data_IF_537007911101
#
_entry.id   IF_537007911101
#
_cell.length_a   1.000
_cell.length_b   1.000
_cell.length_c   1.000
_cell.angle_alpha   90.00
_cell.angle_beta   90.00
_cell.angle_gamma   90.00
#
_symmetry.space_group_name_H-M   'P 1'
#
loop_
_entity.id
_entity.type
_entity.pdbx_description
1 polymer ?
#
# COMPACT_ATOMS: atom_id res chain seq x y z
N UNK A 1 -4.20 -7.16 -15.92
CA UNK A 1 -3.39 -7.19 -14.61
C UNK A 1 -3.25 -8.58 -14.31
N UNK A 2 -2.32 -9.18 -13.32
CA UNK A 2 -2.10 -9.98 -12.81
C UNK A 2 -2.11 -10.19 -11.22
N UNK A 3 -2.13 -11.31 -10.35
CA UNK A 3 -1.61 -11.34 -9.32
C UNK A 3 -0.83 -11.78 -8.38
N UNK A 4 0.36 -11.34 -8.00
CA UNK A 4 1.80 -12.37 -7.40
C UNK A 4 1.33 -12.43 -5.86
N UNK A 5 1.59 -14.00 -5.55
CA UNK A 5 1.54 -14.19 -4.14
C UNK A 5 3.34 -13.37 -3.15
N UNK A 6 2.79 -13.47 -2.18
CA UNK A 6 3.71 -12.78 -1.41
C UNK A 6 4.33 -13.35 -0.09
N UNK A 7 3.07 -13.87 0.59
CA UNK A 7 3.59 -14.72 1.30
C UNK A 7 3.35 -15.99 1.39
N UNK A 8 3.44 -16.48 0.29
CA UNK A 8 3.47 -18.14 -0.32
C UNK A 8 2.08 -18.80 0.30
N UNK A 9 1.44 -18.87 1.42
CA UNK A 9 0.59 -19.27 1.95
C UNK A 9 -1.07 -18.84 1.61
N UNK A 10 -1.04 -17.68 0.91
CA UNK A 10 -2.04 -16.68 0.25
C UNK A 10 -2.70 -16.07 0.75
N UNK A 11 -2.00 -15.68 1.37
CA UNK A 11 -2.92 -14.53 2.43
C UNK A 11 -2.96 -12.68 1.86
N UNK A 12 -1.87 -12.69 1.70
CA UNK A 12 -1.15 -11.58 1.00
C UNK A 12 -0.70 -11.49 -0.42
N UNK A 13 -1.50 -10.38 -1.59
CA UNK A 13 -0.84 -10.68 -2.57
C UNK A 13 -0.86 -9.36 -3.37
N UNK A 14 -0.22 -8.98 -4.39
CA UNK A 14 -0.10 -7.96 -4.46
C UNK A 14 -0.03 -7.68 -6.57
N UNK A 15 -0.77 -6.76 -6.87
CA UNK A 15 -1.35 -6.64 -8.25
C UNK A 15 0.14 -6.09 -9.51
N UNK A 16 -0.43 -7.13 -10.09
CA UNK A 16 1.06 -6.71 -11.14
C UNK A 16 0.28 -5.91 -12.36
N UNK A 17 0.74 -4.60 -12.79
CA UNK A 17 -0.21 -4.00 -13.88
C UNK A 17 0.20 -4.53 -14.81
N UNK A 18 -0.69 -3.96 -16.26
CA UNK A 18 -0.45 -4.17 -17.68
C UNK A 18 0.54 -3.23 -17.68
N UNK A 19 1.83 -3.81 -18.56
CA UNK A 19 3.28 -3.22 -18.51
C UNK A 19 4.07 -3.41 -17.77
N UNK A 20 3.55 -3.29 -16.55
CA UNK A 20 4.89 -3.25 -15.50
C UNK A 20 5.35 -4.70 -15.54
N UNK A 21 6.82 -4.38 -15.19
CA UNK A 21 7.77 -5.56 -14.71
C UNK A 21 7.73 -6.12 -13.48
N UNK A 22 6.97 -5.61 -12.77
CA UNK A 22 7.22 -5.95 -11.09
C UNK A 22 5.71 -5.79 -10.41
N UNK A 23 5.75 -6.48 -9.93
CA UNK A 23 4.05 -6.06 -8.93
C UNK A 23 4.21 -4.84 -7.80
N UNK A 24 3.03 -4.41 -7.70
CA UNK A 24 3.24 -2.95 -7.27
C UNK A 24 3.52 -3.05 -5.58
N UNK A 25 3.77 -3.67 -4.58
CA UNK A 25 4.96 -3.82 -3.53
C UNK A 25 5.44 -3.46 -3.47
N UNK A 26 6.86 -4.39 -4.87
CA UNK A 26 8.06 -4.14 -5.30
C UNK A 26 8.69 -3.00 -5.65
N UNK A 27 7.46 -2.10 -6.70
CA UNK A 27 7.91 -1.58 -7.19
C UNK A 27 8.01 0.05 -6.14
N UNK A 28 7.11 -0.10 -5.11
CA UNK A 28 7.40 1.13 -4.15
C UNK A 28 7.88 0.77 -3.70
N UNK A 29 8.26 -0.49 -3.29
CA UNK A 29 9.67 -0.80 -1.94
C UNK A 29 10.69 -0.47 -2.85
N UNK A 30 11.11 -0.61 -4.29
CA UNK A 30 12.66 0.56 -4.94
C UNK A 30 12.28 1.30 -4.50
N UNK A 31 11.24 2.32 -5.00
CA UNK A 31 11.31 3.94 -5.05
C UNK A 31 11.54 4.35 -3.98
N UNK A 32 11.05 3.90 -2.55
CA UNK A 32 11.54 4.33 -1.36
C UNK A 32 12.88 3.59 -1.00
N UNK A 33 13.37 2.56 -1.48
CA UNK A 33 15.02 2.91 -1.60
C UNK A 33 15.38 3.71 -2.38
N UNK A 34 15.17 4.38 -3.08
CA UNK A 34 15.98 5.17 -4.18
C UNK A 34 16.26 6.51 -3.12
N UNK A 35 17.26 6.76 -3.52
CA UNK A 35 18.15 8.00 -2.88
C UNK A 35 17.59 9.17 -3.64
N UNK A 36 18.00 9.55 -5.09
CA UNK A 36 17.51 10.20 -6.31
C UNK A 36 16.12 10.24 -6.25
N UNK A 37 15.21 9.11 -6.22
CA UNK A 37 14.31 9.23 -6.24
C UNK A 37 13.03 9.83 -5.47
N UNK A 38 13.71 9.69 -4.38
CA UNK A 38 13.21 10.02 -2.79
C UNK A 38 13.35 12.32 -2.64
N UNK A 39 14.88 11.98 -3.00
CA UNK A 39 15.25 13.77 -3.40
C UNK A 39 14.20 14.63 -3.94
N UNK A 40 14.07 14.09 -5.09
CA UNK A 40 12.97 14.51 -5.68
C UNK A 40 12.13 14.89 -5.81
N UNK A 41 11.24 13.40 -4.88
CA UNK A 41 9.50 13.28 -4.52
C UNK A 41 10.11 14.35 -3.59
N UNK A 42 10.82 14.40 -2.28
CA UNK A 42 10.69 15.96 -1.49
C UNK A 42 11.01 17.24 -1.98
N UNK A 43 11.55 17.62 -2.99
CA UNK A 43 11.89 19.01 -3.09
C UNK A 43 10.75 18.95 -4.04
N UNK A 44 9.84 18.46 -4.58
CA UNK A 44 8.80 18.90 -5.22
C UNK A 44 7.54 18.72 -4.36
N UNK A 45 7.62 18.31 -3.18
CA UNK A 45 6.47 18.19 -2.44
C UNK A 45 6.82 19.15 -0.69
N UNK A 46 8.08 19.60 -0.86
CA UNK A 46 8.65 20.56 -0.23
C UNK A 46 7.69 20.84 1.03
N UNK A 47 6.75 21.80 0.17
CA UNK A 47 5.57 22.73 1.21
C UNK A 47 4.92 21.46 1.88
N UNK A 48 4.44 20.53 1.89
CA UNK A 48 3.73 19.60 2.16
C UNK A 48 4.55 19.14 3.40
N UNK A 49 5.78 18.70 3.12
CA UNK A 49 6.66 18.27 4.02
C UNK A 49 6.92 19.27 5.54
N UNK A 50 6.37 20.31 5.04
CA UNK A 50 7.26 21.72 6.03
C UNK A 50 5.48 22.33 6.67
N UNK A 51 4.80 22.21 6.30
CA UNK A 51 3.68 22.08 6.79
C UNK A 51 2.55 21.46 7.43
N UNK A 52 3.02 20.10 6.79
CA UNK A 52 2.45 19.00 8.03
C UNK A 52 3.07 17.97 8.83
N UNK A 53 4.62 18.07 8.72
CA UNK A 53 5.64 17.31 9.82
C UNK A 53 6.93 18.65 10.28
N UNK A 54 6.63 19.66 9.99
CA UNK A 54 7.55 20.68 10.30
C UNK A 54 8.67 20.14 9.99
N UNK A 55 9.34 19.58 9.33
CA UNK A 55 10.17 18.93 9.03
C UNK A 55 11.36 19.60 7.89
N UNK A 56 12.20 21.32 7.31
CA UNK A 56 12.88 21.36 6.85
C UNK A 56 13.52 21.03 6.01
N UNK A 57 14.64 19.72 6.74
CA UNK A 57 15.78 19.00 6.30
C UNK A 57 14.77 18.03 5.17
N UNK A 58 15.59 18.08 3.77
CA UNK A 58 15.25 17.10 2.93
C UNK A 58 16.13 15.37 3.18
N UNK A 59 17.46 16.10 3.79
CA UNK A 59 18.24 14.62 3.74
C UNK A 59 17.94 13.86 5.30
N UNK A 60 17.09 14.65 6.02
CA UNK A 60 16.53 14.19 7.43
C UNK A 60 14.67 13.04 6.62
N UNK A 61 14.26 14.52 5.64
CA UNK A 61 13.21 13.20 5.37
C UNK A 61 12.99 12.21 4.44
N UNK A 62 14.63 12.41 3.69
CA UNK A 62 14.77 10.79 2.68
C UNK A 62 15.71 9.65 4.18
N UNK A 63 16.15 10.10 4.82
CA UNK A 63 17.23 8.79 5.82
C UNK A 63 15.73 8.66 6.41
N UNK A 64 14.81 9.67 7.06
CA UNK A 64 13.67 8.93 7.80
C UNK A 64 12.74 8.34 6.96
N UNK A 65 12.95 8.60 5.79
CA UNK A 65 11.73 7.02 4.77
C UNK A 65 12.70 6.12 4.30
N UNK A 66 13.70 6.07 4.01
CA UNK A 66 15.01 4.77 4.22
C UNK A 66 14.42 3.74 5.34
N UNK A 67 14.63 4.69 6.36
CA UNK A 67 14.86 3.61 7.76
C UNK A 67 12.94 3.08 8.45
N UNK A 68 11.94 3.86 7.54
CA UNK A 68 10.49 3.55 7.43
C UNK A 68 10.54 2.23 6.48
N UNK A 69 11.04 2.78 5.15
CA UNK A 69 10.84 1.53 4.29
C UNK A 69 11.10 0.27 4.83
N UNK A 70 12.74 0.30 5.11
CA UNK A 70 13.39 -1.35 5.78
C UNK A 70 12.23 -1.72 7.02
N UNK A 71 11.96 -0.89 7.70
CA UNK A 71 10.85 -1.54 8.87
C UNK A 71 9.68 -1.80 7.95
N UNK A 72 8.79 -1.62 7.13
CA UNK A 72 7.67 -1.74 6.11
C UNK A 72 7.66 -2.71 5.34
N UNK A 73 9.41 -2.90 4.52
CA UNK A 73 9.50 -4.36 4.10
C UNK A 73 9.42 -5.43 5.19
N UNK A 74 10.27 -5.58 6.36
CA UNK A 74 10.32 -6.29 7.04
C UNK A 74 9.12 -6.78 7.67
N UNK A 75 8.43 -5.89 8.21
CA UNK A 75 6.84 -6.10 8.94
C UNK A 75 6.05 -6.93 7.06
N UNK A 76 6.12 -7.19 6.10
CA UNK A 76 5.44 -7.31 5.07
C UNK A 76 6.19 -8.74 4.51
N UNK A 77 7.83 -8.73 4.64
CA UNK A 77 8.26 -9.90 3.66
C UNK A 77 8.66 -11.14 4.86
N UNK A 78 8.62 -10.61 6.32
CA UNK A 78 8.77 -11.49 7.32
C UNK A 78 7.00 -11.77 8.09
N UNK A 79 6.20 -11.60 7.19
CA UNK A 79 4.84 -12.22 7.54
C UNK A 79 5.05 -13.65 8.53
N UNK A 80 4.74 -13.73 9.75
CA UNK A 80 4.51 -14.99 9.97
C UNK A 80 3.56 -15.52 9.64
N UNK A 81 3.50 -17.06 9.37
CA UNK A 81 1.90 -17.64 9.17
C UNK A 81 0.91 -17.33 10.40
N UNK A 82 1.21 -16.84 11.30
CA UNK A 82 0.41 -16.89 12.71
C UNK A 82 -0.22 -15.15 12.96
N UNK A 83 0.25 -14.38 11.94
CA UNK A 83 0.32 -12.90 11.80
C UNK A 83 -1.48 -12.50 11.77
N UNK A 84 -1.98 -11.56 12.34
CA UNK A 84 -2.95 -11.09 12.20
C UNK A 84 -2.68 -9.88 11.22
N UNK A 85 -3.41 -10.24 10.09
CA UNK A 85 -3.19 -9.08 8.53
C UNK A 85 -4.28 -8.27 8.80
N UNK A 86 -5.53 -8.44 9.79
CA UNK A 86 -6.72 -7.27 10.02
C UNK A 86 -5.88 -6.13 11.38
N UNK A 87 -4.80 -6.62 11.53
CA UNK A 87 -4.03 -5.81 12.72
C UNK A 87 -2.62 -4.91 11.76
N UNK A 88 -2.69 -5.22 10.91
CA UNK A 88 -1.80 -4.51 9.79
C UNK A 88 -2.15 -3.62 8.92
N UNK A 89 -3.35 -4.43 8.13
CA UNK A 89 -4.26 -3.45 7.29
C UNK A 89 -5.57 -2.74 7.99
N UNK A 90 -5.55 -1.20 7.71
CA UNK A 90 -6.90 -0.56 8.77
C UNK A 90 -7.46 -0.11 7.56
N UNK A 91 -8.93 0.22 7.79
CA UNK A 91 -9.22 0.72 7.00
C UNK A 91 -8.93 1.78 6.17
N UNK A 92 -9.39 2.04 4.94
CA UNK A 92 -8.48 3.65 4.27
C UNK A 92 -9.20 4.49 4.98
N UNK A 93 -10.70 4.78 4.82
CA UNK A 93 -11.68 5.74 5.91
C UNK A 93 -11.67 5.55 7.43
N UNK A 94 -11.18 5.84 8.44
CA UNK A 94 -11.14 6.02 9.89
C UNK A 94 -12.58 5.99 10.32
N UNK A 95 -13.75 6.54 9.52
CA UNK A 95 -15.32 6.06 10.02
C UNK A 95 -16.15 5.10 9.77
N UNK A 96 -15.42 4.66 8.82
CA UNK A 96 -16.03 3.83 8.86
C UNK A 96 -16.22 2.15 9.70
N UNK A 97 -17.27 2.08 9.98
CA UNK A 97 -17.91 1.47 11.00
C UNK A 97 -18.31 -0.30 10.84
N UNK A 98 -17.89 -0.16 9.24
CA UNK A 98 -19.11 -1.30 8.57
C UNK A 98 -18.23 -1.95 7.59
N UNK A 99 -17.88 -3.52 7.87
CA UNK A 99 -17.16 -3.76 6.93
C UNK A 99 -18.03 -4.01 5.34
N UNK A 100 -17.02 -3.88 4.37
CA UNK A 100 -17.78 -3.55 2.97
C UNK A 100 -16.75 -4.51 2.30
N UNK A 101 -17.67 -5.27 1.06
CA UNK A 101 -17.26 -5.91 -0.12
C UNK A 101 -16.04 -5.49 -0.46
N UNK A 102 -15.02 -6.00 -1.09
CA UNK A 102 -13.54 -5.52 -1.58
C UNK A 102 -13.51 -4.36 -0.89
N UNK A 103 -13.29 -4.23 0.59
CA UNK A 103 -13.23 -3.04 1.54
C UNK A 103 -11.72 -2.09 0.98
N UNK A 104 -11.84 -0.78 0.47
CA UNK A 104 -9.82 -0.34 0.60
C UNK A 104 -9.44 0.08 2.25
N UNK A 105 -8.13 -0.60 1.96
CA UNK A 105 -7.49 -0.67 2.97
C UNK A 105 -6.09 -0.10 3.26
N UNK A 106 -5.20 0.25 4.45
CA UNK A 106 -3.88 0.59 4.31
C UNK A 106 -3.31 -0.04 5.37
N UNK A 107 -2.03 -0.49 4.96
CA UNK A 107 -0.84 -0.52 6.29
C UNK A 107 -0.04 0.99 6.09
N UNK A 108 0.05 0.61 7.49
CA UNK A 108 1.42 1.95 8.05
C UNK A 108 2.20 1.72 8.92
N UNK A 109 3.46 2.25 9.25
CA UNK A 109 4.11 2.02 10.36
C UNK A 109 3.16 2.73 11.66
N UNK A 110 3.08 1.79 12.81
CA UNK A 110 2.58 1.97 14.32
C UNK A 110 4.10 2.93 15.18
N UNK A 111 3.60 3.48 15.95
CA UNK A 111 4.21 4.19 17.25
C UNK A 111 5.66 4.51 16.70
N UNK A 112 6.20 5.23 15.50
CA UNK A 112 7.11 5.98 15.16
C UNK A 112 7.18 6.94 16.50
N UNK A 113 8.45 7.41 16.53
CA UNK A 113 8.97 8.43 17.48
C UNK A 113 9.04 10.06 17.11
N UNK A 114 10.06 9.87 15.58
CA UNK A 114 10.32 10.95 15.41
C UNK A 114 9.20 11.85 14.68
N UNK A 115 8.37 11.47 13.93
CA UNK A 115 7.05 12.04 13.35
C UNK A 115 5.89 10.91 12.96
N UNK A 116 4.76 11.44 12.79
CA UNK A 116 3.71 10.80 12.23
C UNK A 116 4.29 9.65 11.34
N UNK A 117 3.76 8.60 10.79
CA UNK A 117 4.11 8.15 9.64
C UNK A 117 3.43 8.46 8.50
N UNK A 118 4.30 8.66 8.02
CA UNK A 118 4.09 9.03 5.70
C UNK A 118 3.71 7.97 5.23
N UNK A 119 4.33 6.93 4.99
CA UNK A 119 4.29 5.79 4.43
C UNK A 119 3.10 4.62 4.51
N UNK A 120 2.34 4.78 3.11
CA UNK A 120 0.81 3.84 3.09
C UNK A 120 1.29 2.55 2.34
N UNK A 121 0.71 1.73 2.55
CA UNK A 121 0.56 0.79 1.54
C UNK A 121 -0.89 0.32 1.30
N UNK A 122 -1.53 0.64 0.24
CA UNK A 122 -3.05 0.58 -0.27
C UNK A 122 -2.93 -0.82 0.15
N UNK A 123 -4.69 -1.91 0.14
CA UNK A 123 -4.75 -2.86 -0.25
C UNK A 123 -6.08 -2.84 -0.65
N UNK A 124 -6.91 -4.13 -1.20
CA UNK A 124 -8.12 -4.67 -0.79
C UNK A 124 -8.55 -5.71 -0.26
N UNK A 125 -9.16 -5.83 1.10
CA UNK A 125 -9.77 -6.95 1.31
C UNK A 125 -10.56 -7.81 0.19
N UNK A 126 -10.26 -8.97 0.21
CA UNK A 126 -10.63 -9.80 -0.37
C UNK A 126 -11.71 -10.75 0.33
N UNK A 127 -11.42 -11.12 1.63
CA UNK A 127 -11.25 -11.90 2.76
C UNK A 127 -10.81 -11.59 4.15
N UNK A 128 -11.66 -12.00 5.58
CA UNK A 128 -11.10 -11.48 6.44
C UNK A 128 -9.28 -12.25 6.24
N UNK A 129 -8.50 -11.71 6.80
CA UNK A 129 -6.94 -12.41 6.48
C UNK A 129 -6.49 -12.31 5.23
N UNK A 130 -7.00 -12.05 4.31
CA UNK A 130 -6.59 -12.34 2.79
C UNK A 130 -7.05 -10.77 1.96
N UNK A 131 -5.98 -10.47 1.78
CA UNK A 131 -5.59 -9.14 0.99
C UNK A 131 -4.65 -8.68 -0.14
N UNK A 132 -5.29 -7.94 -0.88
CA UNK A 132 -4.25 -7.74 -2.09
C UNK A 132 -3.84 -5.69 -2.44
N UNK A 133 -2.31 -6.09 -2.10
CA UNK A 133 -1.79 -4.64 -2.30
C UNK A 133 -1.65 -4.20 -4.08
N UNK A 134 -2.41 -2.67 -4.24
CA UNK A 134 -2.60 -2.62 -5.15
C UNK A 134 -1.74 -1.08 -5.10
N UNK A 135 -0.73 -0.58 -4.40
CA UNK A 135 -0.21 0.43 -4.43
C UNK A 135 0.31 1.13 -3.01
N UNK A 136 0.76 1.95 -3.14
CA UNK A 136 1.60 2.78 -2.08
C UNK A 136 1.73 3.96 -1.91
N UNK A 137 2.25 4.96 -1.18
CA UNK A 137 2.90 6.28 -1.48
C UNK A 137 3.20 6.82 -0.04
N UNK A 138 4.22 7.99 -0.47
CA UNK A 138 4.52 8.90 1.02
C UNK A 138 3.48 10.18 0.75
N UNK A 139 2.65 10.35 1.87
CA UNK A 139 1.24 10.67 1.93
C UNK A 139 1.74 11.60 2.84
N UNK A 140 2.10 13.05 2.80
CA UNK A 140 2.31 14.00 3.45
C UNK A 140 1.09 15.27 3.47
N UNK A 141 -0.06 14.82 3.30
CA UNK A 141 -1.08 15.99 3.08
C UNK A 141 -2.54 15.41 3.93
N UNK A 142 -2.73 15.78 4.42
CA UNK A 142 -4.75 15.22 5.27
C UNK A 142 -5.42 13.74 4.58
N UNK A 143 -5.68 14.34 3.07
CA UNK A 143 -6.45 13.57 2.45
C UNK A 143 -6.05 13.02 1.33
N UNK A 144 -6.36 11.83 0.75
CA UNK A 144 -5.15 11.64 -0.60
C UNK A 144 -5.97 12.45 -2.11
N UNK A 145 -7.01 13.32 -1.88
CA UNK A 145 -7.59 14.24 -2.79
C UNK A 145 -6.45 15.10 -3.15
N UNK A 146 -5.74 15.78 -2.02
CA UNK A 146 -4.86 17.29 -2.60
C UNK A 146 -3.86 16.86 -2.99
N UNK A 147 -3.40 15.74 -3.71
CA UNK A 147 -1.84 15.31 -4.51
C UNK A 147 -2.59 14.62 -5.45
N UNK A 148 -1.64 14.49 -6.19
CA UNK A 148 -2.12 13.78 -7.63
C UNK A 148 -1.43 13.00 -7.46
N UNK A 149 -0.15 12.48 -6.86
CA UNK A 149 0.27 11.00 -6.15
C UNK A 149 -0.45 9.67 -5.51
N UNK A 150 -1.30 10.76 -4.45
CA UNK A 150 -2.47 10.24 -3.65
C UNK A 150 -3.78 9.76 -4.27
N UNK A 151 -4.04 10.82 -5.36
CA UNK A 151 -5.31 10.55 -6.08
C UNK A 151 -4.92 9.44 -7.28
N UNK A 152 -3.86 9.39 -7.42
CA UNK A 152 -3.69 8.11 -7.84
C UNK A 152 -3.61 6.32 -7.59
N UNK A 153 -3.32 6.37 -6.47
CA UNK A 153 -3.41 5.28 -5.24
C UNK A 153 -4.58 5.48 -5.19
N UNK A 154 -5.47 6.54 -5.09
CA UNK A 154 -7.39 6.12 -4.81
C UNK A 154 -7.93 5.63 -6.16
N UNK A 155 -7.97 5.84 -7.28
CA UNK A 155 -7.52 4.83 -8.53
C UNK A 155 -7.53 3.79 -9.20
N UNK A 156 -6.13 3.12 -8.58
CA UNK A 156 -5.84 2.08 -8.54
C UNK A 156 -6.53 1.17 -8.28
N UNK A 157 -6.99 1.64 -6.68
CA UNK A 157 -8.06 1.09 -5.57
C UNK A 157 -9.52 0.44 -6.20
N UNK A 158 -9.80 1.24 -6.77
CA UNK A 158 -10.97 1.46 -7.21
C UNK A 158 -10.83 0.60 -8.66
N UNK A 159 -10.10 0.61 -9.46
CA UNK A 159 -9.34 0.11 -10.89
C UNK A 159 -8.92 -1.63 -10.28
N UNK A 160 -8.70 -2.12 -9.33
CA UNK A 160 -8.26 -3.12 -8.62
C UNK A 160 -9.88 -3.91 -8.44
N UNK A 161 -10.40 -2.97 -7.65
CA UNK A 161 -11.45 -3.51 -7.04
C UNK A 161 -12.80 -3.51 -8.15
N UNK A 162 -12.93 -3.00 -9.00
CA UNK A 162 -14.00 -3.09 -10.30
C UNK A 162 -13.49 -4.33 -10.96
N UNK A 163 -12.45 -4.49 -11.46
CA UNK A 163 -11.76 -5.65 -11.99
C UNK A 163 -12.38 -6.76 -11.42
N UNK A 164 -11.77 -7.13 -9.78
CA UNK A 164 -12.51 -7.89 -9.33
C UNK A 164 -13.80 -8.38 -8.87
N UNK A 165 -14.21 -7.38 -8.89
CA UNK A 165 -16.54 -7.50 -9.37
C UNK A 165 -16.63 -8.02 -10.93
N UNK A 166 -15.93 -7.33 -11.66
CA UNK A 166 -16.57 -7.54 -12.97
C UNK A 166 -15.61 -9.46 -13.51
N UNK A 167 -14.69 -10.00 -12.96
CA UNK A 167 -14.52 -11.17 -12.78
C UNK A 167 -15.52 -11.99 -11.74
N UNK A 168 -16.46 -11.22 -11.17
CA UNK A 168 -17.10 -12.03 -10.42
C UNK A 168 -16.74 -12.89 -9.06
N UNK A 169 -15.16 -11.75 -8.53
CA UNK A 169 -14.53 -12.19 -7.21
C UNK A 169 -14.93 -11.38 -6.15
N UNK A 170 -15.61 -11.90 -5.71
CA UNK A 170 -16.26 -11.17 -4.05
C UNK A 170 -15.30 -11.62 -2.68
N UNK A 171 -14.91 -12.80 -2.62
CA UNK A 171 -14.32 -13.65 -1.62
C UNK A 171 -12.94 -14.46 -2.40
N UNK A 172 -12.31 -14.98 -1.00
CA UNK A 172 -10.77 -15.84 -1.26
C UNK A 172 -11.06 -17.02 -2.41
N UNK A 173 -12.72 -17.73 -2.29
CA UNK A 173 -12.46 -18.66 -2.82
C UNK A 173 -13.10 -18.85 -4.68
N UNK A 174 -13.73 -17.67 -5.21
CA UNK A 174 -13.98 -17.20 -6.01
C UNK A 174 -12.15 -16.83 -6.80
N UNK A 175 -11.84 -16.45 -5.55
CA UNK A 175 -9.72 -15.69 -6.27
C UNK A 175 -9.14 -16.92 -6.28
N UNK A 176 -9.53 -17.75 -5.56
CA UNK A 176 -8.75 -18.91 -5.91
C UNK A 176 -8.91 -20.08 -7.21
N UNK A 177 -10.51 -19.87 -7.50
CA UNK A 177 -10.98 -20.37 -8.78
C UNK A 177 -10.64 -19.68 -9.94
N UNK A 178 -10.61 -18.21 -9.84
CA UNK A 178 -9.91 -17.31 -11.00
C UNK A 178 -8.38 -17.56 -11.38
N UNK A 179 -7.33 -17.81 -10.30
CA UNK A 179 -6.32 -18.19 -10.48
C UNK A 179 -5.87 -19.65 -11.14
N UNK A 180 -6.81 -20.46 -10.59
CA UNK A 180 -6.88 -22.01 -11.19
C UNK A 180 -7.26 -22.00 -12.75
N UNK A 181 -8.30 -20.96 -13.27
CA UNK A 181 -8.73 -21.21 -14.68
C UNK A 181 -7.36 -20.47 -15.12
N UNK A 182 -6.20 -19.55 -14.59
CA UNK A 182 -5.44 -18.96 -15.77
C UNK A 182 -4.31 -19.43 -15.41
N UNK A 183 -4.12 -20.97 -15.67
CA UNK A 183 -3.11 -21.96 -15.60
C UNK A 183 -3.43 -23.37 -16.23
#
# INVERSE_FOLDING_TARGET
MTFDNITEDGRLWAVRYDGEVDNALYIILDRWNDVRWLRTFFKNNFNDLVSHFKITDINQAINDTLDDAERLQYLIMDISSEADLDELFRHLEPSRMKEVLLGKEKAKIKNRRQHASWLRIYAIKLSQGIYIITGGAIKLTAAMQERQHTLEELTKMEMVRNFLLDESIVDSDGFEDYLRELK
#
